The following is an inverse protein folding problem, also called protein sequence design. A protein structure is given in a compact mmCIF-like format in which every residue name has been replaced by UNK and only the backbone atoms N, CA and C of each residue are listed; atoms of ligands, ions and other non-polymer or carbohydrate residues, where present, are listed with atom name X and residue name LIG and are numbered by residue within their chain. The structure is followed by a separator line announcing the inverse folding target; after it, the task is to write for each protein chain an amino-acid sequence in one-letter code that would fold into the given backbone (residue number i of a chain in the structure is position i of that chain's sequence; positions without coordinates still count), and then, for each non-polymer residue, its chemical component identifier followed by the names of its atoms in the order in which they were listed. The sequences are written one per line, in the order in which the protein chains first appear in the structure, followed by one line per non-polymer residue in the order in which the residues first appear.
data_IF_208732880214
#
_entry.id   IF_208732880214
#
_cell.length_a   1.000
_cell.length_b   1.000
_cell.length_c   1.000
_cell.angle_alpha   90.00
_cell.angle_beta   90.00
_cell.angle_gamma   90.00
#
_symmetry.space_group_name_H-M   'P 1'
#
loop_
_entity.id
_entity.type
_entity.pdbx_description
1 polymer ?
#
# COMPACT_ATOMS: atom_id res chain seq x y z
N UNK A 1 -16.64 -32.67 18.15
CA UNK A 1 -15.30 -32.90 17.31
C UNK A 1 -13.91 -32.01 17.74
N UNK A 2 -12.77 -33.36 16.96
CA UNK A 2 -11.66 -32.44 17.64
C UNK A 2 -11.15 -31.93 16.47
N UNK A 3 -10.29 -30.53 16.01
CA UNK A 3 -9.50 -29.99 15.47
C UNK A 3 -9.09 -31.03 14.29
N UNK A 4 -8.45 -32.20 14.18
CA UNK A 4 -8.24 -33.15 13.54
C UNK A 4 -9.28 -33.19 12.38
N UNK A 5 -10.90 -33.66 13.10
CA UNK A 5 -11.58 -34.20 13.12
C UNK A 5 -12.81 -33.33 11.88
N UNK A 6 -12.26 -32.11 12.34
CA UNK A 6 -13.20 -31.27 11.61
C UNK A 6 -12.13 -30.39 10.14
N UNK A 7 -11.04 -30.88 10.45
CA UNK A 7 -10.38 -30.31 9.36
C UNK A 7 -10.50 -30.76 7.75
N UNK A 8 -10.21 -32.63 8.47
CA UNK A 8 -10.76 -33.60 7.34
C UNK A 8 -11.81 -33.72 7.01
N UNK A 9 -12.73 -33.10 7.70
CA UNK A 9 -14.25 -33.10 7.05
C UNK A 9 -14.70 -32.25 6.22
N UNK A 10 -13.83 -31.03 6.11
CA UNK A 10 -13.92 -29.71 5.39
C UNK A 10 -13.54 -29.65 4.26
N UNK A 11 -12.04 -30.73 4.52
CA UNK A 11 -11.12 -30.82 3.40
C UNK A 11 -12.22 -31.84 2.36
N UNK A 12 -12.93 -32.73 3.02
CA UNK A 12 -13.83 -33.70 2.27
C UNK A 12 -14.69 -33.22 1.73
N UNK A 13 -15.35 -31.79 2.04
CA UNK A 13 -16.42 -30.95 1.09
C UNK A 13 -17.30 -30.56 1.91
N UNK A 14 -17.19 -30.95 3.48
CA UNK A 14 -17.96 -30.50 4.66
C UNK A 14 -17.88 -29.13 4.89
N UNK A 15 -17.89 -28.12 4.11
CA UNK A 15 -17.91 -26.90 4.52
C UNK A 15 -18.54 -26.27 5.21
N UNK A 16 -20.04 -27.10 5.81
CA UNK A 16 -20.56 -26.60 7.12
C UNK A 16 -19.87 -26.51 8.27
N UNK A 17 -18.74 -27.16 8.51
CA UNK A 17 -18.34 -27.10 9.66
C UNK A 17 -17.21 -26.21 9.87
N UNK A 18 -16.85 -25.71 8.78
CA UNK A 18 -15.96 -24.44 8.73
C UNK A 18 -15.63 -23.49 9.96
N UNK A 19 -16.91 -23.06 10.34
CA UNK A 19 -17.43 -22.10 11.59
C UNK A 19 -17.26 -22.81 12.99
N UNK A 20 -17.89 -24.49 12.70
CA UNK A 20 -17.69 -25.05 14.22
C UNK A 20 -15.74 -25.18 14.48
N UNK A 21 -15.23 -25.56 12.99
CA UNK A 21 -13.36 -25.34 13.67
C UNK A 21 -13.04 -24.08 14.07
N UNK A 22 -13.68 -22.87 13.58
CA UNK A 22 -13.36 -21.50 13.47
C UNK A 22 -13.72 -20.83 14.97
N UNK A 23 -14.83 -21.36 15.89
CA UNK A 23 -15.05 -20.99 17.11
C UNK A 23 -13.34 -22.28 17.90
N UNK A 24 -13.52 -22.84 17.72
CA UNK A 24 -12.21 -23.68 18.43
C UNK A 24 -11.00 -23.07 18.31
N UNK A 25 -10.70 -22.45 16.94
CA UNK A 25 -9.43 -22.02 16.81
C UNK A 25 -8.93 -20.27 16.85
N UNK A 26 -10.28 -19.60 16.61
CA UNK A 26 -10.17 -18.08 16.89
C UNK A 26 -9.72 -17.65 18.05
N UNK A 27 -9.69 -18.53 19.59
CA UNK A 27 -9.32 -17.92 20.91
C UNK A 27 -7.60 -17.72 20.72
N UNK A 28 -7.04 -19.11 19.95
CA UNK A 28 -5.78 -18.95 19.46
C UNK A 28 -5.17 -17.36 18.57
N UNK A 29 -5.86 -17.29 17.50
CA UNK A 29 -5.80 -16.17 16.86
C UNK A 29 -5.82 -14.52 17.45
N UNK A 30 -6.73 -14.80 18.22
CA UNK A 30 -7.15 -13.23 19.41
C UNK A 30 -5.75 -13.38 20.10
N UNK A 31 -5.58 -14.54 20.77
CA UNK A 31 -3.81 -14.50 21.63
C UNK A 31 -2.71 -13.75 20.78
N UNK A 32 -2.61 -14.17 19.30
CA UNK A 32 -1.24 -13.90 18.80
C UNK A 32 -1.49 -12.63 18.20
N UNK A 33 -2.80 -12.23 18.02
CA UNK A 33 -3.31 -10.64 17.25
C UNK A 33 -2.64 -9.86 18.09
N UNK A 34 -3.33 -9.78 19.43
CA UNK A 34 -2.90 -9.18 20.59
C UNK A 34 -1.31 -8.98 20.97
N UNK A 35 -1.10 -10.19 20.98
CA UNK A 35 0.57 -10.22 20.99
C UNK A 35 1.37 -9.17 20.14
N UNK A 36 1.15 -9.46 18.39
CA UNK A 36 1.17 -8.66 17.49
C UNK A 36 0.77 -7.17 17.69
N UNK A 37 -0.10 -6.42 17.88
CA UNK A 37 -0.71 -5.28 18.57
C UNK A 37 0.21 -4.45 18.90
N UNK A 38 0.27 -5.52 20.44
CA UNK A 38 1.25 -5.00 21.46
C UNK A 38 2.41 -4.39 21.22
N UNK A 39 3.53 -5.61 20.17
CA UNK A 39 4.75 -5.39 20.05
C UNK A 39 4.70 -4.16 18.78
N UNK A 40 3.81 -3.91 17.65
CA UNK A 40 3.53 -3.00 16.89
C UNK A 40 3.41 -1.52 17.59
N UNK A 41 2.22 -1.39 18.53
CA UNK A 41 2.33 -0.16 19.52
C UNK A 41 3.62 -0.05 19.97
N UNK A 42 4.29 -1.00 21.05
CA UNK A 42 5.68 -0.48 21.54
C UNK A 42 6.91 -0.29 20.56
N UNK A 43 6.62 -1.17 19.30
CA UNK A 43 7.65 0.33 18.31
C UNK A 43 7.56 1.17 17.84
N UNK A 44 6.27 2.35 18.25
CA UNK A 44 6.09 3.43 17.75
C UNK A 44 5.94 3.18 16.64
N UNK A 45 5.45 2.13 15.69
CA UNK A 45 5.00 2.18 14.33
C UNK A 45 4.34 1.39 14.21
N UNK A 46 2.58 1.52 14.17
CA UNK A 46 1.68 0.14 14.33
C UNK A 46 1.19 0.08 12.59
N UNK A 47 2.07 0.49 11.78
CA UNK A 47 1.96 -0.24 10.40
C UNK A 47 0.23 0.38 9.67
N UNK A 48 -0.30 0.54 10.44
CA UNK A 48 -1.71 0.76 9.96
C UNK A 48 -2.71 -0.72 10.35
N UNK A 49 -1.61 -1.53 10.70
CA UNK A 49 -2.79 -2.54 11.09
C UNK A 49 -3.50 -2.42 12.14
N UNK A 50 -4.88 -2.91 11.80
CA UNK A 50 -5.23 -3.23 13.08
C UNK A 50 -6.20 -4.47 13.88
N UNK A 51 -6.57 -4.39 15.09
CA UNK A 51 -6.99 -5.99 15.60
C UNK A 51 -7.83 -6.45 14.52
N UNK A 52 -9.09 -5.50 14.21
CA UNK A 52 -9.70 -6.75 13.13
C UNK A 52 -8.93 -7.19 11.79
N UNK A 53 -8.44 -6.51 11.30
CA UNK A 53 -7.25 -7.03 10.13
C UNK A 53 -6.64 -8.19 10.06
N UNK A 54 -6.11 -8.11 11.53
CA UNK A 54 -5.39 -9.87 11.94
C UNK A 54 -5.95 -10.62 12.85
N UNK A 55 -7.60 -10.07 13.25
CA UNK A 55 -8.45 -11.58 13.11
C UNK A 55 -8.77 -12.10 12.12
N UNK A 56 -9.48 -10.95 11.09
CA UNK A 56 -9.90 -11.70 10.05
C UNK A 56 -9.07 -12.65 8.97
N UNK A 57 -7.17 -12.31 9.23
CA UNK A 57 -6.42 -12.77 8.10
C UNK A 57 -6.56 -14.02 9.05
N UNK A 58 -6.35 -13.95 10.35
CA UNK A 58 -6.30 -15.28 11.23
C UNK A 58 -7.74 -16.92 10.36
N UNK A 59 -8.54 -16.08 10.12
CA UNK A 59 -9.87 -17.22 9.34
C UNK A 59 -9.39 -17.21 8.09
N UNK A 60 -8.79 -16.08 7.46
CA UNK A 60 -8.37 -17.13 6.04
C UNK A 60 -7.02 -18.38 6.60
N UNK A 61 -6.35 -17.75 7.34
CA UNK A 61 -5.23 -18.79 7.71
C UNK A 61 -5.54 -20.10 7.98
N UNK A 62 -6.53 -19.97 8.66
CA UNK A 62 -7.24 -21.11 8.89
C UNK A 62 -7.96 -22.52 7.86
N UNK A 63 -8.48 -21.51 6.94
CA UNK A 63 -9.22 -22.02 5.51
C UNK A 63 -7.53 -22.54 5.38
N UNK A 64 -6.62 -21.93 4.58
CA UNK A 64 -5.91 -22.33 3.95
C UNK A 64 -4.83 -23.24 4.56
N UNK A 65 -4.68 -23.69 5.78
CA UNK A 65 -4.46 -24.28 6.67
C UNK A 65 -5.68 -25.94 6.73
N UNK A 66 -6.62 -25.92 6.68
CA UNK A 66 -7.33 -27.16 6.00
C UNK A 66 -6.94 -27.67 5.05
N UNK A 67 -7.04 -27.07 3.80
CA UNK A 67 -6.56 -27.21 2.33
C UNK A 67 -5.44 -28.38 2.21
N UNK A 68 -4.44 -28.15 3.49
CA UNK A 68 -3.02 -28.90 2.92
C UNK A 68 -2.93 -29.69 4.34
N UNK A 69 -3.68 -29.79 4.77
CA UNK A 69 -3.42 -30.55 6.58
C UNK A 69 -3.03 -31.81 6.43
N UNK A 70 -2.73 -32.95 6.81
CA UNK A 70 -2.38 -34.34 6.61
C UNK A 70 -2.23 -34.24 8.76
N UNK A 71 -2.88 -35.45 8.92
CA UNK A 71 -2.64 -35.96 10.27
C UNK A 71 -1.66 -37.01 10.76
N UNK A 72 -1.24 -36.84 9.48
CA UNK A 72 0.78 -37.55 9.52
C UNK A 72 1.54 -36.37 10.49
N UNK A 73 1.26 -35.30 9.91
CA UNK A 73 2.10 -34.03 10.17
C UNK A 73 1.79 -33.21 11.65
N UNK A 74 0.81 -34.17 12.28
CA UNK A 74 0.49 -34.16 13.86
C UNK A 74 -0.45 -32.80 13.99
N UNK A 75 -0.88 -32.11 15.03
CA UNK A 75 -1.56 -31.15 15.43
C UNK A 75 -1.98 -30.76 14.97
N UNK A 76 -3.65 -30.36 14.33
CA UNK A 76 -3.57 -29.27 13.62
C UNK A 76 -3.90 -27.75 13.91
N UNK A 77 -3.18 -27.73 15.34
CA UNK A 77 -3.16 -26.56 15.89
C UNK A 77 -1.82 -26.45 15.82
N UNK A 78 -0.69 -27.16 15.77
CA UNK A 78 0.76 -26.74 15.49
C UNK A 78 0.45 -26.40 13.75
N UNK A 79 -0.07 -26.73 13.57
CA UNK A 79 0.20 -27.03 11.58
C UNK A 79 -0.53 -25.47 10.88
N UNK A 80 -2.09 -25.07 11.54
CA UNK A 80 -2.14 -23.91 11.54
C UNK A 80 -1.29 -22.77 12.19
N UNK A 81 -0.84 -23.29 13.48
CA UNK A 81 0.55 -21.87 13.91
C UNK A 81 1.33 -21.67 12.39
N UNK A 82 1.89 -22.26 11.95
CA UNK A 82 2.35 -22.27 10.60
C UNK A 82 1.93 -21.02 9.80
N UNK A 83 0.59 -21.42 9.32
CA UNK A 83 -0.51 -20.65 8.35
C UNK A 83 -0.47 -19.36 9.06
N UNK A 84 -0.70 -19.32 10.19
CA UNK A 84 -1.25 -18.10 11.09
C UNK A 84 0.24 -17.16 11.48
N UNK A 85 0.80 -17.07 11.11
CA UNK A 85 2.35 -16.69 11.53
C UNK A 85 2.80 -16.43 9.97
N UNK A 86 2.57 -16.88 8.98
CA UNK A 86 2.98 -16.71 7.53
C UNK A 86 1.52 -15.47 7.41
N UNK A 87 0.38 -15.56 7.26
CA UNK A 87 -0.48 -14.64 7.19
C UNK A 87 -0.28 -13.17 8.07
N UNK A 88 0.37 -13.27 8.83
CA UNK A 88 0.48 -12.32 9.59
C UNK A 88 1.57 -11.82 9.59
N UNK A 89 2.75 -12.07 8.81
CA UNK A 89 3.71 -11.72 9.02
C UNK A 89 3.32 -11.15 7.51
N UNK A 90 2.62 -11.32 6.11
CA UNK A 90 2.33 -10.87 5.27
C UNK A 90 1.17 -9.46 5.86
N UNK A 91 0.20 -9.77 6.41
CA UNK A 91 -0.37 -8.62 6.77
C UNK A 91 0.11 -7.48 7.15
N UNK A 92 1.54 -7.90 8.09
CA UNK A 92 2.17 -6.90 8.83
C UNK A 92 3.33 -6.41 7.75
N UNK A 93 3.67 -6.53 7.28
CA UNK A 93 4.77 -5.90 5.76
C UNK A 93 5.85 -6.79 6.07
N UNK A 94 6.20 -7.26 7.56
CA UNK A 94 7.28 -8.53 7.57
C UNK A 94 7.88 -9.36 7.02
N UNK A 95 7.13 -9.84 5.85
CA UNK A 95 7.54 -10.94 5.54
C UNK A 95 8.54 -10.88 4.27
N UNK A 96 8.56 -9.75 3.79
CA UNK A 96 9.30 -9.58 2.58
C UNK A 96 10.41 -8.34 2.75
N UNK A 97 11.65 -7.85 2.62
CA UNK A 97 12.04 -7.09 2.21
C UNK A 97 11.77 -5.68 1.92
N UNK A 98 10.90 -5.19 0.81
CA UNK A 98 9.62 -4.23 0.27
C UNK A 98 8.93 -3.70 1.40
N UNK A 99 8.22 -4.75 2.13
CA UNK A 99 7.34 -4.28 2.52
C UNK A 99 7.78 -4.07 4.17
N UNK A 100 8.79 -4.42 4.79
CA UNK A 100 9.85 -3.88 5.73
C UNK A 100 9.83 -2.29 6.03
N UNK A 101 10.05 -1.97 4.23
CA UNK A 101 10.28 -0.33 4.03
C UNK A 101 9.54 0.29 3.12
N UNK A 102 8.23 -0.58 3.40
CA UNK A 102 7.32 0.20 2.64
C UNK A 102 7.33 1.87 2.73
N UNK A 103 7.13 3.01 1.93
CA UNK A 103 7.55 4.47 2.70
C UNK A 103 6.10 5.31 3.37
N UNK A 104 4.70 4.32 3.22
CA UNK A 104 3.37 4.21 3.72
C UNK A 104 3.27 4.28 5.18
N UNK A 105 4.73 3.29 5.76
CA UNK A 105 4.96 2.59 6.87
C UNK A 105 6.11 3.66 7.98
N UNK A 106 6.42 4.84 6.99
CA UNK A 106 7.51 5.33 7.68
C UNK A 106 7.60 6.92 7.33
N UNK A 107 6.60 7.14 6.46
CA UNK A 107 6.44 8.84 6.19
C UNK A 107 5.86 9.35 7.76
N UNK A 108 5.53 10.51 7.62
CA UNK A 108 5.13 11.43 8.30
C UNK A 108 3.80 12.13 7.73
N UNK A 109 2.58 12.10 9.06
CA UNK A 109 1.44 12.58 7.99
C UNK A 109 1.56 13.98 7.95
N UNK A 110 0.84 14.52 6.79
CA UNK A 110 1.17 15.68 6.65
C UNK A 110 0.15 16.74 7.50
N UNK A 111 -1.04 16.27 7.92
CA UNK A 111 -2.37 16.63 9.12
C UNK A 111 -1.65 16.51 10.26
N UNK A 112 -0.24 15.80 10.53
CA UNK A 112 0.33 16.19 12.04
C UNK A 112 0.79 17.51 12.20
N UNK A 113 0.31 18.31 13.10
CA UNK A 113 0.00 19.44 13.85
C UNK A 113 1.40 19.99 14.54
N UNK A 114 2.59 20.64 13.92
CA UNK A 114 3.64 21.53 14.05
C UNK A 114 4.06 21.56 15.70
N UNK A 115 3.22 21.84 16.46
CA UNK A 115 3.54 22.09 17.87
C UNK A 115 1.99 21.48 18.19
N UNK A 116 2.04 20.24 18.88
CA UNK A 116 0.73 19.72 19.46
C UNK A 116 0.37 20.48 20.80
N UNK A 117 0.71 21.59 21.31
CA UNK A 117 0.42 22.29 22.18
C UNK A 117 -0.24 23.75 22.04
N UNK A 118 -0.31 23.80 21.09
CA UNK A 118 -0.28 25.27 20.20
C UNK A 118 -1.59 25.02 19.07
N UNK A 119 -2.70 25.26 19.47
CA UNK A 119 -3.84 24.97 18.71
C UNK A 119 -3.70 26.09 17.21
N UNK A 120 -3.23 26.78 16.83
CA UNK A 120 -2.59 27.49 15.73
C UNK A 120 -1.66 27.73 15.15
N UNK A 121 -1.03 26.28 15.50
CA UNK A 121 0.67 26.43 15.02
C UNK A 121 0.43 25.85 13.50
N UNK A 122 -0.67 25.53 13.03
CA UNK A 122 -0.49 24.77 11.42
C UNK A 122 0.14 23.60 11.69
N UNK A 123 0.24 22.99 10.46
CA UNK A 123 0.29 21.04 9.96
C UNK A 123 1.65 21.19 9.26
N UNK A 124 2.49 20.09 9.75
CA UNK A 124 3.43 20.09 8.94
C UNK A 124 3.38 19.59 6.90
N UNK A 125 2.05 19.39 6.54
CA UNK A 125 1.76 20.14 5.29
C UNK A 125 1.83 21.63 4.35
N UNK A 126 1.48 22.59 5.72
CA UNK A 126 1.70 23.55 5.43
C UNK A 126 2.98 24.78 5.24
N UNK A 127 3.78 23.48 5.99
CA UNK A 127 5.63 24.32 6.03
C UNK A 127 6.09 23.51 4.33
N UNK A 128 5.78 22.89 3.69
CA UNK A 128 6.06 22.07 2.53
C UNK A 128 5.80 23.21 1.73
N UNK A 129 7.58 23.28 1.28
CA UNK A 129 7.17 24.60 0.13
C UNK A 129 6.68 23.72 -1.29
N UNK A 130 6.12 24.62 -2.08
CA UNK A 130 5.85 24.53 -3.77
C UNK A 130 6.87 24.54 -4.68
N UNK A 131 7.68 23.69 -4.55
CA UNK A 131 8.59 23.64 -5.35
C UNK A 131 8.29 24.25 -7.13
N UNK A 132 6.93 24.58 -7.27
CA UNK A 132 6.57 25.01 -8.38
C UNK A 132 6.26 26.56 -8.27
N UNK A 133 6.00 27.14 -7.27
CA UNK A 133 5.74 28.11 -7.08
C UNK A 133 6.90 29.38 -7.68
N UNK A 134 7.87 29.26 -8.11
CA UNK A 134 9.15 30.15 -8.92
C UNK A 134 8.59 30.21 -10.44
N UNK A 135 8.20 28.91 -11.06
CA UNK A 135 7.57 28.74 -11.93
C UNK A 135 6.60 30.10 -12.93
N UNK A 136 5.38 29.98 -11.52
CA UNK A 136 4.91 30.87 -11.32
C UNK A 136 5.46 32.85 -12.09
N UNK A 137 6.23 32.84 -11.79
CA UNK A 137 7.04 34.23 -12.23
C UNK A 137 7.97 34.44 -12.82
N UNK A 138 8.72 32.62 -13.00
CA UNK A 138 9.26 32.34 -14.77
C UNK A 138 8.44 32.47 -15.78
N UNK A 139 6.83 31.72 -15.79
CA UNK A 139 6.44 31.55 -16.97
C UNK A 139 6.07 33.03 -17.13
N UNK A 140 5.74 34.32 -16.87
CA UNK A 140 5.66 35.46 -17.66
C UNK A 140 7.14 35.64 -18.37
N UNK A 141 8.08 35.70 -17.98
CA UNK A 141 9.16 35.92 -18.63
C UNK A 141 9.42 35.30 -20.14
N UNK A 142 8.82 33.75 -19.74
CA UNK A 142 8.75 32.80 -20.70
C UNK A 142 7.87 33.05 -21.86
N UNK A 143 6.54 33.97 -21.58
CA UNK A 143 5.78 33.93 -22.41
C UNK A 143 5.85 34.53 -23.04
N UNK A 144 6.71 35.69 -22.82
CA UNK A 144 7.12 36.96 -23.75
C UNK A 144 8.34 36.20 -24.75
N UNK A 145 9.06 35.54 -24.23
CA UNK A 145 10.24 34.50 -24.90
C UNK A 145 9.52 33.99 -26.14
N UNK A 146 8.72 33.37 -25.52
CA UNK A 146 7.73 32.48 -26.16
C UNK A 146 7.03 33.09 -27.54
N UNK A 147 6.52 34.22 -27.01
CA UNK A 147 5.68 35.43 -28.09
C UNK A 147 7.06 35.90 -29.29
N UNK A 148 8.05 36.42 -29.09
CA UNK A 148 9.11 36.49 -29.41
C UNK A 148 9.88 35.40 -30.71
N UNK A 149 9.92 34.24 -30.02
CA UNK A 149 10.10 32.98 -30.89
C UNK A 149 9.12 32.71 -31.81
N UNK A 150 8.19 32.84 -31.48
CA UNK A 150 6.87 32.84 -32.36
C UNK A 150 7.12 33.20 -33.49
N UNK A 151 7.41 34.91 -33.06
CA UNK A 151 7.16 35.56 -34.32
C UNK A 151 8.74 35.68 -34.99
N UNK A 152 9.80 35.29 -34.45
CA UNK A 152 11.28 34.93 -35.09
C UNK A 152 10.67 33.56 -36.27
N UNK A 153 10.30 32.80 -35.60
CA UNK A 153 10.10 31.36 -36.35
C UNK A 153 8.95 31.80 -37.42
N UNK A 154 8.14 32.31 -37.41
CA UNK A 154 6.95 32.88 -38.30
C UNK A 154 7.19 33.57 -39.51
N UNK A 155 8.23 34.98 -39.22
CA UNK A 155 9.05 35.65 -40.07
C UNK A 155 9.72 34.76 -40.79
N UNK A 156 11.07 33.84 -40.42
CA UNK A 156 11.31 32.83 -41.15
C UNK A 156 10.66 32.44 -42.22
N UNK A 157 9.66 31.33 -41.81
CA UNK A 157 8.57 30.35 -42.52
C UNK A 157 8.39 31.53 -43.34
N UNK A 158 7.86 32.84 -43.14
CA UNK A 158 7.49 33.65 -44.44
C UNK A 158 8.32 33.99 -45.53
N UNK A 159 9.64 33.87 -45.21
CA UNK A 159 10.55 34.49 -45.93
C UNK A 159 10.70 33.01 -46.91
N UNK A 160 10.27 31.48 -46.97
CA UNK A 160 10.17 30.71 -47.20
C UNK A 160 10.04 30.79 -48.73
N UNK A 161 10.07 29.75 -50.11
CA UNK A 161 9.17 29.63 -51.00
C UNK A 161 8.05 28.54 -50.46
N UNK A 162 6.82 29.47 -51.20
CA UNK A 162 5.61 28.21 -51.00
C UNK A 162 6.05 27.02 -51.78
N UNK A 163 5.91 26.31 -50.54
CA UNK A 163 5.96 24.51 -50.70
C UNK A 163 6.75 23.87 -49.85
N UNK A 164 7.67 24.64 -49.07
CA UNK A 164 8.71 24.32 -48.41
C UNK A 164 8.44 24.46 -46.69
N UNK A 165 7.46 25.70 -46.34
CA UNK A 165 7.20 25.76 -45.04
C UNK A 165 6.22 24.79 -44.33
N UNK A 166 5.47 24.21 -45.53
CA UNK A 166 4.23 23.34 -44.61
C UNK A 166 4.42 21.84 -44.33
N UNK A 167 5.50 21.32 -44.65
CA UNK A 167 5.93 20.02 -44.87
C UNK A 167 6.86 19.65 -43.74
N UNK A 168 7.67 20.28 -43.08
CA UNK A 168 8.53 19.87 -42.33
C UNK A 168 7.88 20.17 -40.20
N UNK A 169 6.96 20.97 -40.38
CA UNK A 169 6.71 21.03 -39.24
C UNK A 169 5.82 19.91 -38.48
N UNK A 170 4.95 19.45 -39.53
CA UNK A 170 4.20 18.28 -39.22
C UNK A 170 4.74 17.01 -39.92
N UNK A 171 5.63 16.98 -40.37
CA UNK A 171 6.72 15.38 -40.37
C UNK A 171 7.36 14.74 -38.81
N UNK A 172 7.50 16.33 -38.02
CA UNK A 172 8.32 16.07 -36.93
C UNK A 172 7.42 15.54 -35.53
N UNK A 173 6.28 15.41 -36.21
CA UNK A 173 5.27 15.27 -35.04
C UNK A 173 4.30 13.90 -34.98
N UNK A 174 4.90 13.39 -35.89
CA UNK A 174 4.34 11.90 -36.36
C UNK A 174 5.06 10.76 -36.16
N UNK A 175 6.50 10.92 -35.94
CA UNK A 175 7.66 9.78 -35.30
C UNK A 175 8.20 9.67 -33.98
#
# INVERSE_FOLDING_TARGET
MSNEELAIAIRQGDQGRTLELWEQVNGLVKRKAMQIMTALKLSGNPRGVEFDDLYQTGYLAMVAAVETYSPERGAFSTWFMFHLKTAFSEATGYRTKNGRCEPLDTAASLDRPVQPDEPDGGTLGELVPDSRAADAIENVEESVYREQLHKAIDGAISELPPGNAQLRYWERQMQ
#
